data_IF_866778546607
#
_entry.id   IF_866778546607
#
_cell.length_a   1.000
_cell.length_b   1.000
_cell.length_c   1.000
_cell.angle_alpha   90.00
_cell.angle_beta   90.00
_cell.angle_gamma   90.00
#
_symmetry.space_group_name_H-M   'P 1'
#
loop_
_entity.id
_entity.type
_entity.pdbx_description
1 polymer ?
#
# COMPACT_ATOMS: atom_id res chain seq x y z
N UNK A 1 -6.39 -13.92 -0.21
CA UNK A 1 -5.50 -14.85 0.56
C UNK A 1 -6.08 -16.24 0.83
N UNK A 2 -7.27 -16.46 0.44
CA UNK A 2 -7.61 -17.69 0.01
C UNK A 2 -7.09 -18.86 -0.55
N UNK A 3 -6.61 -18.46 -1.80
CA UNK A 3 -6.16 -18.69 -3.35
C UNK A 3 -4.56 -18.81 -3.00
N UNK A 4 -3.97 -18.56 -2.11
CA UNK A 4 -2.35 -18.41 -1.62
C UNK A 4 -2.12 -19.93 -0.43
N UNK A 5 -3.06 -19.70 -0.02
CA UNK A 5 -2.96 -21.06 1.24
C UNK A 5 -3.50 -22.51 0.49
N UNK A 6 -4.26 -22.26 -0.16
CA UNK A 6 -4.20 -23.49 -1.21
C UNK A 6 -3.43 -23.57 -2.31
N UNK A 7 -2.47 -23.10 -2.86
CA UNK A 7 -1.47 -22.63 -3.62
C UNK A 7 -0.10 -23.21 -2.55
N UNK A 8 0.21 -22.51 -1.28
CA UNK A 8 1.22 -22.57 -0.51
C UNK A 8 0.81 -24.64 0.16
N UNK A 9 -0.46 -25.10 0.67
CA UNK A 9 -0.64 -26.57 0.73
C UNK A 9 -0.07 -27.32 -0.86
N UNK A 10 -0.82 -26.97 -1.88
CA UNK A 10 -0.56 -27.89 -2.70
C UNK A 10 1.22 -27.86 -3.04
N UNK A 11 1.85 -27.02 -2.80
CA UNK A 11 3.30 -27.00 -2.80
C UNK A 11 3.87 -27.53 -1.89
N UNK A 12 3.37 -28.03 -0.86
CA UNK A 12 3.65 -29.09 0.60
C UNK A 12 3.26 -30.26 0.09
N UNK A 13 2.44 -30.39 -0.96
CA UNK A 13 1.96 -31.68 -1.29
C UNK A 13 2.91 -32.12 -2.49
N UNK A 14 3.75 -31.24 -2.89
CA UNK A 14 4.41 -31.63 -4.15
C UNK A 14 4.17 -32.26 -5.34
N UNK A 15 2.78 -31.53 -5.71
CA UNK A 15 1.88 -31.88 -6.64
C UNK A 15 2.30 -30.03 -7.52
N UNK A 16 3.56 -30.43 -8.49
CA UNK A 16 3.97 -29.03 -8.98
C UNK A 16 3.33 -28.91 -10.34
N UNK A 17 2.59 -27.72 -10.28
CA UNK A 17 2.17 -27.18 -11.40
C UNK A 17 2.83 -25.69 -11.41
N UNK A 18 4.17 -25.13 -12.50
CA UNK A 18 4.89 -24.03 -12.65
C UNK A 18 3.63 -23.33 -13.52
N UNK A 19 3.17 -23.70 -14.02
CA UNK A 19 2.31 -22.23 -14.73
C UNK A 19 1.40 -21.80 -14.10
N UNK A 20 0.67 -22.30 -12.94
CA UNK A 20 0.15 -21.70 -12.05
C UNK A 20 0.14 -20.78 -10.98
N UNK A 21 1.14 -20.70 -10.63
CA UNK A 21 1.76 -19.66 -10.05
C UNK A 21 2.12 -18.03 -10.95
N UNK A 22 2.16 -18.25 -12.28
CA UNK A 22 2.22 -17.22 -12.84
C UNK A 22 0.81 -16.46 -12.77
N UNK A 23 -0.19 -17.09 -12.79
CA UNK A 23 -1.66 -17.02 -13.20
C UNK A 23 -2.09 -16.76 -11.66
N UNK A 24 -1.32 -17.18 -10.17
CA UNK A 24 -1.78 -16.69 -9.54
C UNK A 24 -1.21 -14.80 -8.97
N UNK A 25 0.18 -14.57 -9.33
CA UNK A 25 0.20 -13.39 -9.28
C UNK A 25 -0.28 -12.40 -10.42
N UNK A 26 -0.84 -12.99 -11.36
CA UNK A 26 -1.26 -12.23 -12.38
C UNK A 26 -2.85 -11.88 -11.54
N UNK A 27 -3.46 -12.68 -10.83
CA UNK A 27 -4.51 -12.40 -10.33
C UNK A 27 -4.93 -11.60 -9.09
N UNK A 28 -3.54 -11.55 -8.29
CA UNK A 28 -3.58 -10.83 -7.30
C UNK A 28 -2.82 -9.21 -7.39
N UNK A 29 -2.61 -9.47 -8.40
CA UNK A 29 -2.16 -7.66 -9.15
C UNK A 29 -2.92 -7.12 -9.67
N UNK A 30 -3.99 -7.75 -10.31
CA UNK A 30 -5.43 -6.98 -10.50
C UNK A 30 -6.46 -6.89 -9.88
N UNK A 31 -6.75 -7.93 -8.68
CA UNK A 31 -7.24 -7.60 -7.04
C UNK A 31 -6.62 -6.55 -6.72
N UNK A 32 -5.32 -6.35 -6.10
CA UNK A 32 -4.22 -5.74 -5.43
C UNK A 32 -4.68 -3.94 -6.44
N UNK A 33 -4.56 -3.75 -7.74
CA UNK A 33 -4.83 -2.95 -8.24
C UNK A 33 -6.57 -2.34 -8.14
N UNK A 34 -7.25 -3.20 -8.26
CA UNK A 34 -8.96 -2.78 -7.84
C UNK A 34 -8.75 -2.08 -6.00
N UNK A 35 -8.46 -2.93 -5.12
CA UNK A 35 -8.86 -2.59 -3.90
C UNK A 35 -7.58 -1.10 -3.88
N UNK A 36 -6.44 -0.87 -4.40
CA UNK A 36 -5.53 0.04 -4.20
C UNK A 36 -6.43 1.18 -5.28
N UNK A 37 -6.99 1.28 -5.89
CA UNK A 37 -8.25 2.68 -6.59
C UNK A 37 -8.95 2.97 -5.76
N UNK A 38 -10.05 1.55 -5.24
CA UNK A 38 -10.77 2.21 -4.30
C UNK A 38 -10.65 2.90 -3.20
N UNK A 39 -9.63 2.41 -2.64
CA UNK A 39 -9.22 2.83 -1.18
C UNK A 39 -8.01 4.29 -1.23
N UNK A 40 -7.40 4.59 -2.57
CA UNK A 40 -6.79 5.78 -2.83
C UNK A 40 -7.81 6.37 -3.29
N UNK A 41 -9.21 6.66 -3.90
CA UNK A 41 -10.46 7.37 -4.31
C UNK A 41 -10.97 7.46 -2.80
N UNK A 42 -11.30 6.69 -1.96
CA UNK A 42 -11.83 6.85 -0.91
C UNK A 42 -11.59 8.06 -0.13
N UNK A 43 -9.51 7.68 0.01
CA UNK A 43 -9.16 8.14 1.16
C UNK A 43 -8.68 9.95 0.61
N UNK A 44 -8.77 10.03 -0.94
CA UNK A 44 -8.47 11.52 -1.52
C UNK A 44 -10.12 12.22 -1.05
N UNK A 45 -11.17 11.82 -1.15
CA UNK A 45 -12.71 11.93 -0.54
C UNK A 45 -12.99 12.09 0.55
N UNK A 46 -12.11 11.44 1.47
CA UNK A 46 -12.21 11.37 2.63
C UNK A 46 -11.40 12.49 4.00
N UNK A 47 -10.19 12.72 3.00
CA UNK A 47 -9.34 13.67 3.91
C UNK A 47 -10.37 14.82 3.48
N UNK A 48 -10.33 15.51 2.92
CA UNK A 48 -11.12 17.09 2.62
C UNK A 48 -12.58 16.99 3.30
N UNK A 49 -13.17 16.21 3.66
CA UNK A 49 -14.43 15.89 4.24
C UNK A 49 -14.36 15.97 5.54
N UNK A 50 -13.28 15.17 6.15
CA UNK A 50 -12.97 15.63 7.50
C UNK A 50 -13.10 16.76 7.85
N UNK A 51 -11.94 17.75 7.43
CA UNK A 51 -11.75 19.29 7.59
C UNK A 51 -13.21 19.99 7.04
N UNK A 52 -14.12 19.58 6.20
CA UNK A 52 -15.27 20.59 5.93
C UNK A 52 -16.35 19.99 6.85
N UNK A 53 -16.39 19.17 7.52
CA UNK A 53 -17.17 18.58 8.85
C UNK A 53 -16.46 19.39 9.77
N UNK A 54 -15.69 19.47 10.16
CA UNK A 54 -14.89 20.36 11.14
C UNK A 54 -14.36 19.25 12.35
N UNK A 55 -14.40 17.93 12.22
CA UNK A 55 -13.97 16.52 12.83
C UNK A 55 -12.25 17.34 13.06
N UNK A 56 -11.84 17.98 12.00
CA UNK A 56 -10.12 18.45 12.63
C UNK A 56 -10.63 20.09 12.12
N UNK A 57 -9.59 20.59 13.52
CA UNK A 57 -9.91 21.62 13.26
C UNK A 57 -8.38 22.58 12.81
N UNK A 58 -8.27 23.75 12.00
CA UNK A 58 -7.62 24.05 11.18
C UNK A 58 -6.80 25.42 12.70
N UNK A 59 -7.56 25.46 13.10
CA UNK A 59 -6.85 26.72 14.46
C UNK A 59 -5.73 25.65 15.62
N UNK A 60 -5.99 24.63 15.55
CA UNK A 60 -5.13 24.09 16.34
C UNK A 60 -3.66 23.51 16.04
N UNK A 61 -3.45 23.81 14.59
CA UNK A 61 -2.44 23.74 13.63
C UNK A 61 -1.48 24.98 13.10
N UNK A 62 -1.78 25.75 14.47
CA UNK A 62 -1.16 27.19 14.08
C UNK A 62 0.25 27.39 13.89
N UNK A 63 0.96 26.20 14.98
CA UNK A 63 2.81 26.00 15.18
C UNK A 63 2.90 25.68 13.69
N UNK A 64 2.43 24.79 12.58
CA UNK A 64 2.83 24.06 11.53
C UNK A 64 3.00 25.50 10.62
N UNK A 65 3.72 25.93 10.54
CA UNK A 65 4.22 27.02 9.72
C UNK A 65 3.72 26.58 7.93
N UNK A 66 3.66 25.39 7.64
CA UNK A 66 3.25 24.98 5.86
C UNK A 66 1.40 25.37 5.57
N UNK A 67 0.86 25.66 6.86
CA UNK A 67 -0.19 25.61 6.15
C UNK A 67 -0.77 26.99 6.17
N UNK A 68 -0.19 28.09 7.11
CA UNK A 68 -0.73 29.69 7.49
C UNK A 68 -0.36 30.13 5.82
N UNK A 69 0.65 30.14 5.62
CA UNK A 69 1.03 30.93 4.07
C UNK A 69 0.90 30.49 3.16
N UNK A 70 -0.35 29.79 2.63
CA UNK A 70 -1.09 29.79 1.36
C UNK A 70 -2.52 30.53 1.72
N UNK A 71 -2.58 31.29 0.71
CA UNK A 71 -4.05 32.68 0.83
C UNK A 71 -4.79 31.25 0.41
N UNK A 72 -4.96 30.28 -0.09
CA UNK A 72 -5.90 28.91 -0.34
C UNK A 72 -5.96 27.32 0.71
N UNK A 73 -6.17 27.63 1.71
CA UNK A 73 -5.96 26.64 2.96
C UNK A 73 -6.48 25.58 2.49
N UNK A 74 -6.91 26.01 1.44
CA UNK A 74 -8.22 24.32 0.55
C UNK A 74 -7.54 23.91 -0.50
N UNK A 75 -6.65 24.52 -0.70
CA UNK A 75 -5.61 23.87 -1.90
C UNK A 75 -4.76 23.31 -1.34
N UNK A 76 -4.26 23.65 0.00
CA UNK A 76 -3.19 22.74 0.64
C UNK A 76 -3.81 21.91 1.36
N UNK A 77 -4.95 21.50 1.38
CA UNK A 77 -5.74 20.42 2.05
C UNK A 77 -6.27 19.27 0.79
N UNK A 78 -6.12 19.59 -0.45
CA UNK A 78 -6.36 18.78 -1.79
C UNK A 78 -4.77 18.55 -1.72
N UNK A 79 -4.16 19.09 -1.24
CA UNK A 79 -2.37 18.68 -2.08
C UNK A 79 -1.81 17.83 -0.96
N UNK A 80 -2.21 17.59 0.37
CA UNK A 80 -1.92 16.54 1.16
C UNK A 80 -2.95 15.53 0.94
N UNK A 81 -4.26 15.73 0.64
CA UNK A 81 -5.33 14.43 0.37
C UNK A 81 -4.25 13.58 -1.04
N UNK A 82 -4.28 14.25 -2.50
CA UNK A 82 -3.62 13.95 -3.29
C UNK A 82 -2.14 13.08 -3.27
N UNK A 83 -1.19 13.49 -1.77
CA UNK A 83 -0.59 12.88 -1.91
C UNK A 83 -0.47 11.81 -0.91
N UNK A 84 -1.13 11.58 -0.13
CA UNK A 84 -1.76 10.42 0.62
C UNK A 84 -2.30 9.13 -0.17
N UNK A 85 -3.42 9.48 -1.36
CA UNK A 85 -3.82 8.71 -1.99
C UNK A 85 -3.19 8.10 -3.17
N UNK A 86 -2.14 8.85 -3.43
CA UNK A 86 -1.37 8.41 -4.80
C UNK A 86 -0.14 7.23 -3.82
N UNK A 87 0.11 8.07 -2.74
CA UNK A 87 0.80 6.63 -1.14
C UNK A 87 0.38 5.75 -1.82
N UNK A 88 -1.16 5.74 -0.82
CA UNK A 88 -1.88 4.33 -0.69
C UNK A 88 -1.74 3.44 -1.63
N UNK A 89 -2.07 4.25 -2.90
CA UNK A 89 -2.73 3.02 -4.35
C UNK A 89 -0.90 2.67 -4.59
N UNK A 90 -0.21 3.39 -4.71
CA UNK A 90 1.10 3.00 -5.35
C UNK A 90 1.86 1.88 -3.89
N UNK A 91 1.80 1.85 -2.59
CA UNK A 91 1.98 1.19 -1.50
C UNK A 91 1.33 0.16 -1.53
N UNK A 92 0.06 -0.33 -2.11
CA UNK A 92 -0.70 -1.20 -2.24
C UNK A 92 0.07 -2.24 -2.69
N UNK A 93 -0.26 -1.66 -4.58
CA UNK A 93 0.19 -2.14 -5.72
C UNK A 93 1.86 -3.11 -5.23
N UNK A 94 2.54 -1.77 -5.07
CA UNK A 94 3.84 -2.95 -4.65
C UNK A 94 3.66 -3.55 -3.42
N UNK A 95 3.16 -3.58 -2.17
CA UNK A 95 3.00 -4.64 -1.17
C UNK A 95 2.83 -5.54 -1.54
N UNK A 96 1.71 -5.36 -2.66
CA UNK A 96 0.89 -6.66 -3.33
C UNK A 96 2.37 -7.83 -3.80
N UNK A 97 3.09 -6.84 -4.63
CA UNK A 97 3.78 -7.45 -5.50
C UNK A 97 5.08 -7.88 -4.92
N UNK A 98 5.32 -7.11 -3.78
CA UNK A 98 6.69 -7.75 -2.93
C UNK A 98 5.88 -9.11 -1.91
N UNK A 99 4.78 -9.33 -1.51
CA UNK A 99 4.07 -10.14 -0.92
C UNK A 99 3.91 -11.47 -1.84
N UNK A 100 3.73 -11.04 -3.34
CA UNK A 100 4.05 -12.60 -4.24
C UNK A 100 5.14 -13.23 -4.57
N UNK A 101 6.30 -12.12 -4.09
CA UNK A 101 7.49 -13.02 -4.95
C UNK A 101 8.40 -13.13 -3.67
N UNK A 102 8.23 -12.99 -2.59
CA UNK A 102 8.88 -13.35 -1.21
C UNK A 102 8.98 -14.55 -0.51
N UNK A 103 8.11 -15.41 -1.17
CA UNK A 103 7.62 -16.75 -1.19
C UNK A 103 8.44 -17.86 -2.18
N UNK A 104 8.78 -16.95 -3.38
CA UNK A 104 9.34 -17.70 -4.50
C UNK A 104 10.63 -17.57 -4.47
N UNK A 105 11.29 -16.25 -3.57
CA UNK A 105 12.67 -16.02 -3.41
C UNK A 105 13.26 -16.46 -2.40
N UNK A 106 12.40 -17.26 -1.40
CA UNK A 106 12.68 -18.31 -0.30
C UNK A 106 13.04 -19.82 -0.80
N UNK A 107 12.26 -19.91 -1.98
CA UNK A 107 12.18 -20.88 -2.12
C UNK A 107 13.76 -21.15 -3.34
N UNK A 108 14.02 -20.46 -3.78
CA UNK A 108 15.20 -20.23 -4.72
C UNK A 108 16.34 -20.48 -3.67
N UNK A 109 16.65 -19.52 -2.32
CA UNK A 109 17.54 -19.24 -1.15
C UNK A 109 18.01 -20.73 -0.86
N UNK A 110 16.82 -21.75 -1.01
CA UNK A 110 16.57 -23.34 -0.21
C UNK A 110 16.15 -22.84 1.63
N UNK A 111 15.80 -21.77 1.47
CA UNK A 111 14.75 -21.30 3.03
C UNK A 111 13.29 -21.75 2.76
N UNK A 112 13.01 -22.44 4.11
CA UNK A 112 11.67 -22.44 3.91
C UNK A 112 10.67 -21.83 3.77
N UNK A 113 9.99 -21.67 2.81
CA UNK A 113 8.72 -20.53 2.73
C UNK A 113 8.54 -20.67 3.53
N UNK A 114 7.60 -21.70 4.11
CA UNK A 114 6.99 -21.34 5.52
C UNK A 114 7.56 -20.46 6.73
N UNK A 115 8.80 -20.26 6.63
CA UNK A 115 9.84 -19.37 7.71
C UNK A 115 9.41 -17.77 7.57
N UNK A 116 8.80 -17.43 5.76
CA UNK A 116 8.41 -16.40 5.48
C UNK A 116 7.29 -15.92 6.06
N UNK A 117 7.00 -15.81 7.45
CA UNK A 117 6.02 -15.53 7.92
C UNK A 117 5.32 -13.94 7.85
N UNK A 118 3.96 -13.70 7.77
CA UNK A 118 3.14 -12.95 7.69
C UNK A 118 3.59 -11.20 8.27
N UNK A 119 3.84 -11.48 9.53
CA UNK A 119 4.77 -10.67 9.84
C UNK A 119 5.79 -9.60 8.90
N UNK A 120 7.23 -10.50 8.48
CA UNK A 120 7.90 -10.50 7.74
C UNK A 120 7.43 -9.35 6.36
N UNK A 121 6.65 -9.49 5.67
CA UNK A 121 5.95 -9.25 4.44
C UNK A 121 5.82 -8.23 4.71
N UNK A 122 4.53 -8.08 5.74
CA UNK A 122 3.86 -6.87 6.60
C UNK A 122 5.10 -5.47 6.86
N UNK A 123 6.10 -5.82 7.36
CA UNK A 123 7.07 -5.77 7.64
C UNK A 123 8.16 -4.64 6.74
N UNK A 124 8.44 -5.55 5.54
CA UNK A 124 8.93 -4.69 4.40
C UNK A 124 8.03 -4.33 3.67
N UNK A 125 6.62 -3.86 3.47
CA UNK A 125 5.81 -3.38 2.83
C UNK A 125 5.32 -2.03 3.84
N UNK A 126 5.72 -2.03 5.09
CA UNK A 126 5.87 -0.78 6.02
C UNK A 126 6.83 0.02 5.86
N UNK A 127 8.00 -0.31 5.42
CA UNK A 127 8.99 0.23 5.29
C UNK A 127 9.17 0.94 4.01
N UNK A 128 8.65 0.08 2.54
CA UNK A 128 8.40 0.70 1.72
C UNK A 128 7.77 1.78 1.60
N UNK A 129 6.52 1.19 2.37
CA UNK A 129 5.21 2.89 2.03
C UNK A 129 5.92 3.97 2.70
N UNK A 130 6.39 3.63 3.90
CA UNK A 130 7.05 5.20 4.43
C UNK A 130 8.12 5.53 3.56
N UNK A 131 8.80 5.49 2.84
CA UNK A 131 9.87 5.59 1.41
C UNK A 131 9.24 6.19 0.68
N UNK A 132 8.15 5.56 0.08
CA UNK A 132 6.85 6.26 -0.96
C UNK A 132 6.35 7.14 -0.31
N UNK A 133 6.06 7.18 0.89
CA UNK A 133 5.05 9.08 1.62
C UNK A 133 6.34 9.83 1.67
N UNK A 134 7.37 9.42 2.06
CA UNK A 134 8.14 10.71 2.07
C UNK A 134 8.69 11.28 0.96
N UNK A 135 9.07 10.24 0.01
CA UNK A 135 9.63 11.03 -1.43
C UNK A 135 8.20 12.02 -1.90
N UNK A 136 6.79 11.23 -2.02
CA UNK A 136 5.79 11.94 -2.26
C UNK A 136 5.75 13.43 -1.58
N UNK A 137 5.78 13.36 -0.93
CA UNK A 137 5.92 14.71 0.07
C UNK A 137 6.66 15.57 -0.39
N UNK A 138 7.97 15.10 -0.37
CA UNK A 138 8.99 16.08 -0.85
C UNK A 138 8.66 16.33 -2.15
N UNK A 139 8.27 15.90 -3.33
CA UNK A 139 7.81 16.37 -4.29
C UNK A 139 6.93 16.96 -4.32
N UNK A 140 5.52 16.77 -3.98
CA UNK A 140 4.48 17.48 -4.10
C UNK A 140 4.18 18.81 -2.91
N UNK A 141 4.58 18.78 -2.03
CA UNK A 141 4.43 20.14 -0.91
C UNK A 141 6.21 20.21 -0.76
#
# INVERSE_FOLDING_TARGET
TQTASLVIRSLALNEYHKGEYRKIIGKEIKTGLLVALGLGLFTFAFIPLLFIIGIVNVTQLEDLTFVKWSPNWWISILEISGTISITITISIVISKFVGAILPLTARLIKKDPALISNPFITTISDIVTLIIYFLLIMVII
#
